data_IF_770733763288
#
_entry.id   IF_770733763288
#
_cell.length_a   1.000
_cell.length_b   1.000
_cell.length_c   1.000
_cell.angle_alpha   90.00
_cell.angle_beta   90.00
_cell.angle_gamma   90.00
#
_symmetry.space_group_name_H-M   'P 1'
#
loop_
_entity.id
_entity.type
_entity.pdbx_description
1 polymer ?
#
# COMPACT_ATOMS: atom_id res chain seq x y z
N UNK A 1 60.25 29.21 13.09
CA UNK A 1 59.25 29.41 12.64
C UNK A 1 58.41 28.28 11.82
N UNK A 2 58.35 27.44 12.18
CA UNK A 2 57.79 26.30 11.43
C UNK A 2 56.77 25.49 12.68
N UNK A 3 56.13 25.99 13.71
CA UNK A 3 55.70 25.26 14.74
C UNK A 3 53.82 25.48 15.09
N UNK A 4 53.82 26.50 14.12
CA UNK A 4 51.90 26.64 13.85
C UNK A 4 51.22 25.78 12.88
N UNK A 5 52.09 25.11 11.81
CA UNK A 5 51.40 24.56 10.71
C UNK A 5 51.11 23.05 11.23
N UNK A 6 51.53 22.54 12.22
CA UNK A 6 51.42 21.00 13.30
C UNK A 6 50.22 21.14 13.95
N UNK A 7 50.52 22.56 14.82
CA UNK A 7 48.91 22.13 15.25
C UNK A 7 47.53 22.51 15.00
N UNK A 8 47.38 23.08 13.56
CA UNK A 8 46.16 23.61 12.69
C UNK A 8 45.47 21.63 12.57
N UNK A 9 47.13 21.30 11.72
CA UNK A 9 46.98 19.46 11.07
C UNK A 9 46.14 19.00 12.68
N UNK A 10 46.47 18.54 13.71
CA UNK A 10 45.84 18.23 14.62
C UNK A 10 44.50 18.25 15.10
N UNK A 11 43.76 19.25 15.25
CA UNK A 11 42.62 19.84 15.67
C UNK A 11 41.79 19.57 14.38
N UNK A 12 41.48 19.18 12.90
CA UNK A 12 40.99 18.32 12.33
C UNK A 12 40.68 16.87 12.27
N UNK A 13 41.57 16.14 13.27
CA UNK A 13 41.24 14.73 12.96
C UNK A 13 40.88 14.04 14.32
N UNK A 14 40.50 15.01 15.38
CA UNK A 14 39.24 14.84 16.62
C UNK A 14 38.05 15.00 16.48
N UNK A 15 37.79 15.24 14.96
CA UNK A 15 36.21 14.53 14.72
C UNK A 15 35.63 13.18 14.67
N UNK A 16 36.44 12.47 15.41
CA UNK A 16 36.19 10.92 16.03
C UNK A 16 34.95 11.45 16.41
N UNK A 17 33.61 10.73 15.41
CA UNK A 17 32.52 10.37 16.22
C UNK A 17 32.48 9.46 16.95
N UNK A 18 33.01 9.44 18.54
CA UNK A 18 33.29 8.22 19.24
C UNK A 18 31.44 7.32 19.34
N UNK A 19 31.90 6.13 19.27
CA UNK A 19 30.96 5.30 19.52
C UNK A 19 30.09 5.10 20.25
N UNK A 20 30.07 5.87 21.49
CA UNK A 20 29.53 6.15 22.82
C UNK A 20 29.12 7.20 22.73
N UNK A 21 28.33 8.12 21.84
CA UNK A 21 27.74 9.24 21.57
C UNK A 21 26.70 8.64 20.42
N UNK A 22 26.79 7.93 19.98
CA UNK A 22 25.56 7.60 18.25
C UNK A 22 23.95 7.49 19.12
N UNK A 23 24.02 6.29 20.29
CA UNK A 23 22.79 6.92 20.74
C UNK A 23 22.06 8.04 21.43
N UNK A 24 22.43 8.77 22.06
CA UNK A 24 21.83 10.00 22.43
C UNK A 24 21.44 10.99 21.04
N UNK A 25 22.96 10.71 20.08
CA UNK A 25 22.50 11.82 19.07
C UNK A 25 21.59 11.26 18.07
N UNK A 26 21.22 9.78 18.04
CA UNK A 26 19.97 9.39 17.34
C UNK A 26 18.65 9.54 17.72
N UNK A 27 18.72 9.24 19.48
CA UNK A 27 17.28 9.69 20.45
C UNK A 27 17.14 11.52 19.96
N UNK A 28 18.15 12.33 19.95
CA UNK A 28 18.28 13.74 19.79
C UNK A 28 17.56 13.83 18.25
N UNK A 29 18.38 13.19 16.97
CA UNK A 29 17.75 13.62 15.76
C UNK A 29 16.20 13.19 15.79
N UNK A 30 16.14 11.24 15.98
CA UNK A 30 14.57 11.10 15.96
C UNK A 30 13.41 12.35 17.10
N UNK A 31 14.11 12.89 18.02
CA UNK A 31 13.22 13.70 18.61
C UNK A 31 12.63 14.97 17.75
N UNK A 32 14.21 15.62 17.40
CA UNK A 32 13.91 16.76 16.46
C UNK A 32 12.94 16.36 15.33
N UNK A 33 12.77 15.16 14.28
CA UNK A 33 11.82 14.96 13.67
C UNK A 33 10.70 14.49 13.42
N UNK A 34 10.18 14.94 15.01
CA UNK A 34 9.05 14.63 15.46
C UNK A 34 7.37 14.98 14.44
N UNK A 35 7.64 16.63 14.16
CA UNK A 35 6.69 16.87 12.97
C UNK A 35 6.51 16.47 11.85
N UNK A 36 7.66 15.31 11.05
CA UNK A 36 7.25 14.95 10.28
C UNK A 36 7.02 13.44 10.18
N UNK A 37 6.87 12.92 11.47
CA UNK A 37 6.02 11.64 11.71
C UNK A 37 4.80 11.13 11.05
N UNK A 38 3.97 12.49 10.90
CA UNK A 38 2.96 11.91 10.09
C UNK A 38 2.76 12.02 9.08
N UNK A 39 3.73 12.52 8.16
CA UNK A 39 3.92 11.78 6.74
C UNK A 39 4.65 10.76 6.67
N UNK A 40 4.85 9.83 7.43
CA UNK A 40 5.29 8.36 7.46
C UNK A 40 3.98 7.65 7.43
N UNK A 41 2.62 8.13 8.00
CA UNK A 41 1.49 7.32 7.79
C UNK A 41 0.76 7.42 6.51
N UNK A 42 1.02 7.36 5.49
CA UNK A 42 1.16 7.38 3.80
C UNK A 42 1.95 6.42 3.55
N UNK A 43 2.72 6.37 3.76
CA UNK A 43 3.65 5.05 3.61
C UNK A 43 3.69 3.49 4.07
N UNK A 44 3.36 4.29 5.35
CA UNK A 44 2.87 2.81 6.84
C UNK A 44 1.52 2.14 5.75
N UNK A 45 0.54 3.12 5.38
CA UNK A 45 -0.68 2.86 4.61
C UNK A 45 -0.71 1.90 3.27
N UNK A 46 0.52 2.41 2.72
CA UNK A 46 0.85 1.85 1.18
C UNK A 46 1.74 0.76 1.33
N UNK A 47 2.19 0.16 2.57
CA UNK A 47 2.96 -0.72 3.13
C UNK A 47 1.88 -1.73 3.42
N UNK A 48 1.10 -1.44 4.21
CA UNK A 48 -0.28 -2.43 4.00
C UNK A 48 -1.08 -2.95 3.37
N UNK A 49 -1.03 -2.27 1.88
CA UNK A 49 -1.29 -2.60 0.56
C UNK A 49 -0.44 -3.25 0.14
N UNK A 50 0.75 -2.99 0.17
CA UNK A 50 1.82 -3.76 -0.48
C UNK A 50 1.37 -5.88 0.50
N UNK A 51 1.31 -5.52 1.68
CA UNK A 51 1.07 -6.50 2.11
C UNK A 51 0.20 -7.50 1.71
N UNK A 52 -0.84 -7.06 1.62
CA UNK A 52 -2.19 -7.29 0.85
C UNK A 52 -1.77 -7.81 -0.26
N UNK A 53 -1.58 -7.89 -1.31
CA UNK A 53 -0.92 -7.97 -2.75
C UNK A 53 0.22 -9.10 -2.74
N UNK A 54 0.84 -8.85 -1.41
CA UNK A 54 2.37 -9.90 -1.06
C UNK A 54 1.37 -11.48 -0.53
N UNK A 55 0.73 -11.65 -0.32
CA UNK A 55 -0.50 -12.89 0.45
C UNK A 55 -0.94 -13.88 -0.93
N UNK A 56 -0.41 -14.85 -1.04
CA UNK A 56 -0.46 -16.12 -1.83
C UNK A 56 -2.25 -16.23 -1.96
N UNK A 57 -2.66 -16.48 -0.94
CA UNK A 57 -3.89 -16.96 -0.80
C UNK A 57 -4.98 -15.33 -0.15
N UNK A 58 -6.33 -15.76 -0.88
CA UNK A 58 -7.17 -14.76 0.08
C UNK A 58 -7.32 -14.34 1.27
N UNK A 59 -7.27 -13.36 1.46
CA UNK A 59 -6.81 -13.08 3.35
C UNK A 59 -8.52 -13.14 4.25
N UNK A 60 -8.48 -13.49 5.31
CA UNK A 60 -9.40 -13.25 6.11
C UNK A 60 -10.26 -11.96 5.95
N UNK A 61 -11.11 -12.00 5.62
CA UNK A 61 -11.71 -10.66 5.39
C UNK A 61 -11.82 -9.86 6.71
N UNK A 62 -11.72 -10.57 7.73
CA UNK A 62 -11.97 -10.26 9.15
C UNK A 62 -10.57 -9.53 9.87
N UNK A 63 -9.93 -9.88 9.71
CA UNK A 63 -8.31 -9.75 10.10
C UNK A 63 -8.03 -8.13 10.10
N UNK A 64 -8.24 -7.33 8.69
CA UNK A 64 -8.14 -6.08 8.89
C UNK A 64 -9.17 -5.19 9.95
N UNK A 65 -10.46 -5.78 9.92
CA UNK A 65 -11.07 -5.29 11.06
C UNK A 65 -10.29 -5.23 12.38
N UNK A 66 -10.01 -6.57 12.96
CA UNK A 66 -9.74 -6.91 13.68
C UNK A 66 -8.42 -6.14 14.28
N UNK A 67 -7.67 -5.99 13.45
CA UNK A 67 -6.24 -5.21 13.48
C UNK A 67 -6.34 -3.89 13.77
N UNK A 68 -7.77 -3.19 12.74
CA UNK A 68 -8.08 -1.81 12.92
C UNK A 68 -8.77 -1.85 14.24
N UNK A 69 -9.90 -2.54 15.12
CA UNK A 69 -10.70 -2.52 16.05
C UNK A 69 -9.65 -2.80 17.22
N UNK A 70 -8.35 -3.04 17.25
CA UNK A 70 -7.17 -3.16 18.52
C UNK A 70 -6.66 -2.08 18.16
N UNK A 71 -6.05 -1.95 16.95
CA UNK A 71 -4.90 -0.96 17.50
C UNK A 71 -5.53 0.60 17.36
N UNK A 72 -6.88 0.66 16.99
CA UNK A 72 -7.28 1.91 17.37
C UNK A 72 -7.71 2.61 18.31
N UNK A 73 -8.39 1.83 19.06
CA UNK A 73 -8.14 1.54 20.81
C UNK A 73 -7.03 1.69 21.48
N UNK A 74 -6.36 0.68 21.56
CA UNK A 74 -5.47 0.91 21.87
C UNK A 74 -4.74 2.57 21.64
N UNK A 75 -4.37 3.01 20.55
CA UNK A 75 -3.63 4.16 20.13
C UNK A 75 -4.55 5.30 21.47
N UNK A 76 -5.60 4.94 21.64
CA UNK A 76 -6.83 6.04 22.18
C UNK A 76 -6.35 6.17 23.86
N UNK A 77 -5.89 4.41 24.13
CA UNK A 77 -5.94 4.15 25.52
C UNK A 77 -4.46 4.98 25.47
N UNK A 78 -3.53 4.55 24.85
CA UNK A 78 -2.26 4.74 25.17
C UNK A 78 -1.43 6.28 24.55
N UNK A 79 -2.09 6.66 23.86
CA UNK A 79 -1.99 8.25 23.48
C UNK A 79 -1.25 9.10 24.48
N UNK A 80 -0.73 9.07 25.84
CA UNK A 80 -0.33 9.42 26.14
C UNK A 80 1.24 8.97 27.19
N UNK A 81 1.07 7.42 26.93
CA UNK A 81 3.12 7.06 26.60
C UNK A 81 3.41 7.92 25.36
N UNK A 82 4.53 7.81 25.57
CA UNK A 82 5.60 8.33 24.86
C UNK A 82 6.19 7.70 23.65
N UNK A 83 6.06 6.47 23.53
CA UNK A 83 6.55 5.34 22.75
C UNK A 83 5.55 4.19 22.15
N UNK A 84 4.46 4.69 22.55
CA UNK A 84 3.30 3.43 21.87
C UNK A 84 2.06 4.15 20.69
N UNK A 85 2.35 5.24 20.74
CA UNK A 85 1.65 5.77 19.70
C UNK A 85 2.40 5.85 18.70
N UNK A 86 3.80 5.34 18.34
CA UNK A 86 4.80 5.39 17.92
C UNK A 86 4.92 4.38 16.65
N UNK A 87 4.55 3.02 17.19
CA UNK A 87 4.08 1.99 16.84
C UNK A 87 3.27 1.75 16.49
N UNK A 88 2.05 2.63 17.26
CA UNK A 88 0.53 1.78 16.87
C UNK A 88 0.02 2.72 15.69
N UNK A 89 0.60 4.11 15.47
CA UNK A 89 -0.33 5.05 14.59
C UNK A 89 0.28 4.58 13.30
N UNK A 90 1.69 4.13 12.93
CA UNK A 90 1.92 3.04 11.96
C UNK A 90 0.74 1.59 11.43
N UNK A 91 1.31 0.79 12.45
CA UNK A 91 0.21 -0.12 12.53
C UNK A 91 -1.01 -0.23 12.38
N UNK A 92 -1.60 0.67 12.86
CA UNK A 92 -3.30 1.26 12.34
C UNK A 92 -3.38 1.48 11.10
N UNK A 93 -2.36 2.39 10.65
CA UNK A 93 -1.94 3.03 9.13
C UNK A 93 -2.04 1.98 8.22
N UNK A 94 -1.25 0.76 8.14
CA UNK A 94 -1.06 0.17 7.69
C UNK A 94 -2.23 -0.96 7.57
N UNK A 95 -2.79 -1.23 8.80
CA UNK A 95 -3.96 -1.93 8.94
C UNK A 95 -5.34 -1.54 7.59
N UNK A 96 -5.58 -0.21 8.01
CA UNK A 96 -6.54 0.71 7.25
C UNK A 96 -6.15 0.57 5.71
N UNK A 97 -4.56 0.26 5.06
CA UNK A 97 -4.54 0.36 3.61
C UNK A 97 -4.63 -0.57 3.70
N UNK A 98 -4.27 -1.96 4.31
CA UNK A 98 -5.14 -3.24 4.24
C UNK A 98 -6.13 -3.25 4.14
N UNK A 99 -7.12 -2.98 4.67
CA UNK A 99 -8.57 -2.59 4.45
C UNK A 99 -9.35 -1.91 3.48
N UNK A 100 -8.72 -1.39 2.95
CA UNK A 100 -8.48 -0.45 1.59
C UNK A 100 -8.83 -1.60 0.86
N UNK A 101 -7.46 -1.80 0.20
CA UNK A 101 -7.14 -2.94 -1.01
C UNK A 101 -7.87 -4.24 -0.84
N UNK A 102 -8.45 -4.47 -0.01
CA UNK A 102 -9.49 -5.33 0.70
C UNK A 102 -10.91 -5.02 -0.20
N UNK A 103 -11.34 -4.15 0.04
CA UNK A 103 -12.72 -3.32 0.01
C UNK A 103 -12.26 -3.22 -1.57
N UNK A 104 -11.27 -2.42 -2.18
CA UNK A 104 -11.21 -2.38 -3.62
C UNK A 104 -11.35 -3.62 -4.06
N UNK A 105 -10.64 -4.31 -3.53
CA UNK A 105 -10.55 -6.23 -4.61
C UNK A 105 -12.00 -6.72 -4.64
N UNK A 106 -12.39 -6.36 -3.99
CA UNK A 106 -14.15 -6.63 -3.53
C UNK A 106 -15.05 -6.15 -4.06
N UNK A 107 -15.19 -4.97 -4.12
CA UNK A 107 -15.85 -4.31 -5.17
C UNK A 107 -15.64 -4.15 -6.75
N UNK A 108 -14.04 -4.51 -7.31
CA UNK A 108 -13.95 -4.65 -8.23
C UNK A 108 -13.73 -6.47 -8.77
N UNK A 109 -14.85 -7.29 -7.86
CA UNK A 109 -14.93 -8.64 -8.52
C UNK A 109 -16.05 -8.12 -9.42
N UNK A 110 -15.77 -8.07 -10.37
CA UNK A 110 -16.99 -7.85 -11.93
C UNK A 110 -16.87 -9.58 -11.51
N UNK A 111 -18.30 -10.01 -12.31
CA UNK A 111 -18.40 -11.31 -12.49
C UNK A 111 -17.49 -11.57 -13.63
N UNK A 112 -16.37 -12.51 -13.29
CA UNK A 112 -15.52 -12.72 -14.31
C UNK A 112 -16.35 -14.24 -14.98
N UNK A 113 -16.74 -14.16 -16.20
CA UNK A 113 -17.24 -15.63 -16.36
C UNK A 113 -16.22 -16.70 -16.05
N UNK A 114 -16.61 -17.68 -15.13
CA UNK A 114 -15.94 -18.78 -14.01
C UNK A 114 -15.77 -19.97 -14.94
N UNK A 115 -16.02 -20.08 -16.40
CA UNK A 115 -15.44 -20.99 -17.34
C UNK A 115 -15.10 -20.05 -18.78
N UNK A 116 -13.83 -20.95 -19.33
CA UNK A 116 -13.85 -20.38 -20.59
C UNK A 116 -15.07 -20.73 -21.43
N UNK A 117 -16.22 -19.99 -21.99
CA UNK A 117 -16.77 -20.12 -23.33
C UNK A 117 -16.09 -20.41 -24.34
N UNK A 118 -16.15 -21.63 -24.92
CA UNK A 118 -15.62 -22.34 -26.16
C UNK A 118 -16.42 -21.43 -27.06
N UNK A 119 -16.24 -20.99 -28.51
CA UNK A 119 -16.72 -20.31 -29.26
C UNK A 119 -18.19 -20.30 -29.15
N UNK A 120 -18.72 -19.14 -28.59
CA UNK A 120 -20.09 -19.28 -28.21
C UNK A 120 -20.42 -17.39 -29.16
N UNK A 121 -21.59 -17.57 -30.14
CA UNK A 121 -22.05 -16.92 -30.37
C UNK A 121 -22.47 -15.01 -29.07
N UNK A 122 -22.11 -14.35 -29.67
CA UNK A 122 -21.99 -13.17 -28.96
C UNK A 122 -22.22 -11.88 -29.96
N UNK A 123 -24.01 -11.57 -29.14
CA UNK A 123 -24.52 -10.22 -29.87
C UNK A 123 -24.47 -8.82 -29.05
N UNK A 124 -23.94 -7.73 -29.13
CA UNK A 124 -23.94 -7.06 -28.59
C UNK A 124 -23.92 -5.93 -29.22
N UNK A 125 -24.16 -3.93 -28.52
CA UNK A 125 -23.87 -2.91 -29.09
C UNK A 125 -22.34 -2.41 -29.20
N UNK A 126 -21.92 -2.44 -30.48
CA UNK A 126 -20.35 -2.06 -30.32
C UNK A 126 -20.14 -0.38 -29.85
N UNK A 127 -19.51 -0.22 -29.01
CA UNK A 127 -18.81 0.87 -28.42
C UNK A 127 -17.95 1.28 -28.61
N UNK A 128 -16.47 -0.01 -28.79
CA UNK A 128 -15.29 1.38 -29.66
C UNK A 128 -14.92 -0.03 -30.32
N UNK A 129 -14.60 0.90 -31.70
CA UNK A 129 -12.94 0.03 -32.10
C UNK A 129 -11.62 0.25 -32.36
N UNK A 130 -10.98 -0.05 -31.75
CA UNK A 130 -9.32 0.34 -31.78
C UNK A 130 -8.96 -1.11 -32.71
N UNK A 131 -7.98 0.02 -33.92
CA UNK A 131 -7.35 -0.45 -34.76
C UNK A 131 -6.13 -0.86 -33.81
N UNK A 132 -5.56 -2.21 -34.29
CA UNK A 132 -4.40 -3.04 -33.63
C UNK A 132 -3.22 -3.04 -35.12
N UNK A 133 -1.98 -3.37 -34.92
CA UNK A 133 -0.95 -3.65 -36.23
C UNK A 133 -1.56 -4.92 -36.98
N UNK A 134 -2.08 -5.51 -36.34
CA UNK A 134 -2.73 -7.25 -36.47
C UNK A 134 -4.14 -7.42 -36.18
N UNK A 135 -5.37 -6.47 -36.80
CA UNK A 135 -6.66 -6.94 -36.37
C UNK A 135 -7.38 -5.79 -35.99
N UNK A 136 -8.78 -5.80 -35.91
CA UNK A 136 -9.81 -4.70 -35.29
C UNK A 136 -10.26 -5.93 -33.60
N UNK A 137 -9.65 -4.83 -32.95
CA UNK A 137 -10.25 -4.63 -31.55
C UNK A 137 -11.88 -4.24 -31.28
N UNK A 138 -12.64 -5.53 -30.93
CA UNK A 138 -14.01 -4.50 -30.87
C UNK A 138 -14.25 -4.52 -29.14
N UNK A 139 -15.03 -3.29 -28.59
CA UNK A 139 -15.25 -3.93 -27.82
C UNK A 139 -16.95 -3.31 -27.53
N UNK A 140 -17.79 -4.61 -26.76
CA UNK A 140 -19.02 -4.32 -26.64
C UNK A 140 -19.50 -4.41 -25.74
N UNK A 141 -20.88 -3.22 -25.57
CA UNK A 141 -21.50 -3.51 -24.43
C UNK A 141 -23.02 -3.60 -24.59
N UNK A 142 -23.06 -4.23 -23.47
CA UNK A 142 -24.49 -5.30 -23.41
C UNK A 142 -24.66 -6.61 -24.41
N UNK A 143 -23.15 -7.18 -23.65
CA UNK A 143 -23.17 -8.22 -24.35
C UNK A 143 -24.48 -9.42 -24.46
N UNK A 144 -25.05 -10.01 -25.08
CA UNK A 144 -26.25 -10.72 -25.29
C UNK A 144 -25.38 -11.84 -25.07
N UNK A 145 -24.97 -13.21 -24.52
CA UNK A 145 -24.39 -14.29 -24.81
C UNK A 145 -25.27 -14.91 -24.69
N UNK A 146 -25.65 -15.96 -25.65
CA UNK A 146 -26.43 -17.58 -26.07
C UNK A 146 -25.74 -18.73 -24.59
N UNK A 147 -26.93 -19.12 -23.71
CA UNK A 147 -26.58 -19.98 -23.19
C UNK A 147 -26.30 -19.25 -21.48
N UNK A 148 -26.22 -17.98 -21.05
CA UNK A 148 -25.90 -17.34 -19.61
C UNK A 148 -27.25 -16.53 -19.27
N UNK A 149 -27.59 -16.84 -17.92
CA UNK A 149 -28.25 -15.78 -16.99
C UNK A 149 -28.12 -14.33 -17.34
N UNK A 150 -29.10 -13.36 -18.02
CA UNK A 150 -28.52 -11.95 -17.83
C UNK A 150 -27.93 -11.50 -16.32
N UNK A 151 -28.36 -11.96 -15.13
CA UNK A 151 -27.63 -11.81 -14.20
C UNK A 151 -26.34 -12.07 -14.35
N UNK A 152 -26.05 -13.35 -14.70
CA UNK A 152 -24.15 -13.39 -15.12
C UNK A 152 -23.79 -12.92 -15.73
N UNK A 153 -23.85 -12.03 -16.69
CA UNK A 153 -23.64 -11.41 -18.35
C UNK A 153 -22.78 -10.28 -17.98
N UNK A 154 -21.40 -10.03 -18.17
CA UNK A 154 -20.83 -9.17 -18.17
C UNK A 154 -21.06 -8.04 -18.96
N UNK A 155 -21.09 -6.76 -17.79
CA UNK A 155 -21.52 -5.30 -18.52
C UNK A 155 -21.02 -5.30 -20.22
N UNK A 156 -19.68 -5.47 -20.10
CA UNK A 156 -18.54 -4.80 -21.36
C UNK A 156 -17.75 -6.47 -21.52
N UNK A 157 -17.28 -6.44 -22.60
CA UNK A 157 -16.98 -7.68 -23.27
C UNK A 157 -15.42 -6.94 -23.97
N UNK A 158 -14.56 -7.52 -24.30
CA UNK A 158 -13.03 -6.71 -24.70
C UNK A 158 -12.46 -7.70 -25.58
#
# INVERSE_FOLDING_TARGET
MADHSLALHRAAADRGVAPRHVAPWLAAAFAAERERWPLWLPAAGGCGILLYFALPAEPVSWAAAIAIGIAGPALLVFRRHLLLPLVLAPVLAAAIGFAAAQWQTGRMAAPMLAAPLGPTWVEGRVVSLSRLPEGVRVVLAEPVVRGLDPAETPRRVR
#
